data_IF_185765049656
#
_entry.id   IF_185765049656
#
_cell.length_a   1.000
_cell.length_b   1.000
_cell.length_c   1.000
_cell.angle_alpha   90.00
_cell.angle_beta   90.00
_cell.angle_gamma   90.00
#
_symmetry.space_group_name_H-M   'P 1'
#
loop_
_entity.id
_entity.type
_entity.pdbx_description
1 polymer ?
#
# COMPACT_ATOMS: atom_id res chain seq x y z
N UNK A 1 23.10 -22.49 40.57
CA UNK A 1 22.32 -21.92 38.64
C UNK A 1 20.86 -23.04 38.43
N UNK A 2 20.13 -23.59 39.41
CA UNK A 2 18.86 -24.61 39.31
C UNK A 2 17.50 -23.40 39.86
N UNK A 3 18.08 -21.90 40.13
CA UNK A 3 16.73 -21.38 40.70
C UNK A 3 15.92 -20.42 39.02
N UNK A 4 17.31 -20.29 38.90
CA UNK A 4 16.44 -18.82 37.15
C UNK A 4 15.82 -18.95 36.72
N UNK A 5 16.16 -20.92 36.36
CA UNK A 5 15.43 -21.59 34.93
C UNK A 5 13.74 -21.61 35.18
N UNK A 6 13.77 -21.74 36.54
CA UNK A 6 12.30 -22.02 37.16
C UNK A 6 11.05 -20.82 36.74
N UNK A 7 11.72 -19.70 37.39
CA UNK A 7 10.85 -18.47 37.28
C UNK A 7 10.41 -18.10 35.64
N UNK A 8 11.45 -18.27 34.83
CA UNK A 8 11.20 -18.45 33.12
C UNK A 8 10.42 -19.54 32.34
N UNK A 9 10.02 -20.50 32.87
CA UNK A 9 9.37 -21.24 32.75
C UNK A 9 7.75 -21.43 33.32
N UNK A 10 7.98 -20.82 34.40
CA UNK A 10 6.15 -20.62 34.71
C UNK A 10 5.97 -19.31 34.25
N UNK A 11 7.11 -18.06 33.65
CA UNK A 11 6.46 -17.06 33.03
C UNK A 11 6.23 -17.56 31.11
N UNK A 12 6.89 -18.83 31.41
CA UNK A 12 6.24 -19.17 29.60
C UNK A 12 4.82 -20.09 29.86
N UNK A 13 4.56 -20.51 30.75
CA UNK A 13 3.05 -21.16 30.95
C UNK A 13 2.27 -19.76 31.87
N UNK A 14 2.29 -19.14 31.79
CA UNK A 14 1.55 -17.75 31.92
C UNK A 14 1.48 -17.32 31.18
N UNK A 15 2.08 -17.24 29.90
CA UNK A 15 1.93 -16.46 28.67
C UNK A 15 1.47 -17.56 28.09
N UNK A 16 1.53 -18.68 28.19
CA UNK A 16 0.58 -19.76 27.23
C UNK A 16 -0.75 -20.05 27.64
N UNK A 17 -1.24 -19.81 29.17
CA UNK A 17 -2.79 -19.65 29.78
C UNK A 17 -2.77 -18.30 29.93
N UNK A 18 -2.46 -17.31 29.24
CA UNK A 18 -3.02 -16.01 28.95
C UNK A 18 -2.94 -16.07 27.41
N UNK A 19 -2.48 -16.81 26.81
CA UNK A 19 -2.68 -17.47 25.39
C UNK A 19 -3.65 -17.63 24.44
N UNK A 20 -4.84 -18.59 25.23
CA UNK A 20 -5.95 -19.12 24.68
C UNK A 20 -6.86 -18.17 24.74
N UNK A 21 -6.57 -16.83 25.02
CA UNK A 21 -7.55 -15.65 24.21
C UNK A 21 -6.06 -14.61 23.31
N UNK A 22 -5.78 -15.30 22.91
CA UNK A 22 -4.22 -14.97 21.97
C UNK A 22 -5.47 -13.91 21.09
N UNK A 23 -5.00 -12.43 20.81
CA UNK A 23 -4.97 -11.18 20.08
C UNK A 23 -4.42 -11.80 18.72
N UNK A 24 -5.37 -12.07 17.74
CA UNK A 24 -5.51 -13.00 16.42
C UNK A 24 -4.48 -12.49 15.62
N UNK A 25 -4.08 -11.17 15.24
CA UNK A 25 -3.10 -11.10 14.98
C UNK A 25 -2.27 -9.54 14.87
N UNK A 26 -0.88 -9.98 15.39
CA UNK A 26 -0.34 -8.91 15.74
C UNK A 26 0.67 -7.95 14.56
N UNK A 27 -0.32 -6.84 14.65
CA UNK A 27 1.09 -5.81 13.73
C UNK A 27 2.00 -5.83 14.25
N UNK A 28 3.76 -6.31 13.69
CA UNK A 28 4.57 -5.31 14.31
C UNK A 28 5.43 -4.31 14.69
N UNK A 29 5.52 -3.71 15.66
CA UNK A 29 5.99 -2.14 15.73
C UNK A 29 6.95 -1.62 14.52
N UNK A 30 6.90 -0.34 14.23
CA UNK A 30 7.97 0.12 13.33
C UNK A 30 8.99 0.36 14.05
N UNK A 31 10.33 -0.99 13.60
CA UNK A 31 11.53 -0.52 14.74
C UNK A 31 12.71 0.86 14.06
N UNK A 32 12.36 2.05 14.18
CA UNK A 32 13.15 2.73 14.03
C UNK A 32 14.62 2.77 14.10
N UNK A 33 15.20 2.88 12.82
CA UNK A 33 16.89 2.83 12.87
C UNK A 33 17.93 3.18 14.10
N UNK A 34 18.73 2.59 13.87
CA UNK A 34 20.02 2.41 14.27
C UNK A 34 20.65 3.14 13.91
N UNK A 35 21.83 3.97 13.53
CA UNK A 35 22.79 4.50 13.00
C UNK A 35 23.86 3.63 12.63
N UNK A 36 23.39 3.35 11.33
CA UNK A 36 24.40 2.72 10.86
C UNK A 36 24.06 2.43 8.92
N UNK A 37 25.32 2.93 7.94
CA UNK A 37 25.02 3.04 6.57
C UNK A 37 23.53 3.85 5.80
N UNK A 38 24.04 4.89 5.01
CA UNK A 38 22.90 5.06 4.40
C UNK A 38 23.15 4.47 3.01
N UNK A 39 21.82 3.72 3.38
CA UNK A 39 21.75 2.13 2.26
C UNK A 39 19.89 2.99 2.11
N UNK A 40 19.04 2.86 0.63
CA UNK A 40 18.38 3.52 0.40
C UNK A 40 16.87 2.14 0.16
N UNK A 41 15.60 2.83 0.25
CA UNK A 41 14.85 1.54 0.60
C UNK A 41 14.61 1.14 -0.73
N UNK A 42 14.39 -0.49 -1.10
CA UNK A 42 13.99 -0.89 -1.73
C UNK A 42 12.64 -0.86 -2.05
N UNK A 43 12.65 -0.20 -4.15
CA UNK A 43 11.10 0.06 -4.40
C UNK A 43 10.24 -0.48 -4.08
N UNK A 44 8.65 -0.10 -4.29
CA UNK A 44 7.53 -0.66 -3.89
C UNK A 44 6.86 -0.92 -5.27
N UNK A 45 6.03 -1.89 -5.65
CA UNK A 45 5.64 -2.02 -7.09
C UNK A 45 3.89 -2.44 -6.69
N UNK A 46 2.98 -1.71 -7.55
CA UNK A 46 1.67 -2.42 -8.16
C UNK A 46 1.95 -4.30 -8.04
N UNK A 47 0.53 -4.49 -8.12
CA UNK A 47 0.25 -6.20 -8.91
C UNK A 47 1.40 -6.31 -10.57
N UNK A 48 1.16 -5.37 -11.06
CA UNK A 48 1.75 -5.19 -12.41
C UNK A 48 2.92 -5.07 -12.88
N UNK A 49 3.84 -4.51 -11.33
CA UNK A 49 5.15 -3.69 -11.42
C UNK A 49 5.23 -2.78 -11.38
N UNK A 50 4.63 -2.01 -11.77
CA UNK A 50 4.65 -0.27 -11.88
C UNK A 50 5.32 0.36 -10.72
N UNK A 51 6.24 1.43 -10.41
CA UNK A 51 6.62 1.79 -9.56
C UNK A 51 5.94 2.57 -9.01
N UNK A 52 5.56 2.30 -7.24
CA UNK A 52 4.32 2.85 -6.38
C UNK A 52 5.45 3.98 -5.76
N UNK A 53 6.63 3.48 -5.02
CA UNK A 53 7.91 4.75 -4.59
C UNK A 53 9.37 3.64 -5.09
N UNK A 54 10.23 4.58 -4.84
CA UNK A 54 11.57 4.39 -5.27
C UNK A 54 12.50 5.54 -4.60
N UNK A 55 13.71 5.05 -4.40
CA UNK A 55 15.20 6.23 -4.22
C UNK A 55 15.77 6.63 -5.16
N UNK A 56 15.83 7.70 -5.47
CA UNK A 56 16.22 8.51 -6.27
C UNK A 56 17.64 8.85 -5.39
N UNK A 57 18.76 8.28 -6.54
CA UNK A 57 19.79 9.39 -5.57
C UNK A 57 20.35 10.53 -6.08
N UNK A 58 20.55 11.33 -5.47
CA UNK A 58 20.90 12.94 -5.63
C UNK A 58 22.28 12.75 -4.70
N UNK A 59 22.59 14.18 -5.47
CA UNK A 59 23.76 14.97 -5.07
C UNK A 59 23.24 16.15 -4.32
N UNK A 60 23.45 16.22 -2.72
CA UNK A 60 23.69 17.28 -2.05
C UNK A 60 24.97 18.41 -1.81
N UNK A 61 24.78 18.91 -1.15
CA UNK A 61 26.20 20.03 -0.98
C UNK A 61 26.41 19.47 0.99
N UNK A 62 27.55 18.98 1.01
CA UNK A 62 27.94 18.55 2.60
C UNK A 62 29.08 20.31 2.86
N UNK A 63 28.14 20.45 3.79
CA UNK A 63 28.94 22.03 4.71
C UNK A 63 29.81 21.17 5.88
N UNK A 64 30.82 21.64 5.98
CA UNK A 64 31.89 21.46 6.85
C UNK A 64 32.15 22.79 7.52
N UNK A 65 31.37 23.16 8.29
CA UNK A 65 31.56 24.65 8.86
C UNK A 65 33.08 24.91 9.45
N UNK A 66 33.65 24.09 10.28
CA UNK A 66 34.91 23.93 10.92
C UNK A 66 36.12 24.42 9.66
N UNK A 67 35.48 23.59 8.47
CA UNK A 67 36.49 23.55 7.55
C UNK A 67 36.51 24.46 6.44
N UNK A 68 35.23 25.12 6.65
CA UNK A 68 34.73 26.10 5.69
C UNK A 68 36.29 27.88 5.83
N UNK A 69 36.37 27.91 4.48
CA UNK A 69 37.18 29.47 4.24
C UNK A 69 36.38 30.39 4.35
N UNK A 70 35.98 31.10 5.39
CA UNK A 70 34.89 32.63 4.73
C UNK A 70 35.52 33.65 4.10
N UNK A 71 35.29 33.95 2.95
CA UNK A 71 35.84 34.89 2.46
C UNK A 71 34.24 35.61 1.42
N UNK A 72 34.12 36.98 1.37
CA UNK A 72 33.03 37.34 1.04
C UNK A 72 32.74 37.02 -1.09
N UNK A 73 33.80 36.37 -0.91
CA UNK A 73 33.21 35.65 -2.46
C UNK A 73 32.91 33.85 -2.34
N UNK A 74 33.41 33.78 -1.10
CA UNK A 74 33.06 32.32 -0.90
C UNK A 74 31.38 31.97 -0.22
N UNK A 75 31.41 33.14 0.73
CA UNK A 75 30.07 33.47 0.96
C UNK A 75 29.17 33.82 0.14
N UNK A 76 28.80 34.45 -0.82
CA UNK A 76 28.61 34.74 -2.01
C UNK A 76 28.30 33.08 -2.27
N UNK A 77 28.91 33.12 -3.18
CA UNK A 77 29.30 31.46 -3.75
C UNK A 77 28.14 30.63 -2.98
N UNK A 78 28.35 30.27 -2.22
CA UNK A 78 27.61 29.34 -1.05
C UNK A 78 26.15 30.01 -1.19
N UNK A 79 26.06 31.05 -0.40
CA UNK A 79 24.96 31.85 -0.81
C UNK A 79 23.91 30.99 -1.63
N UNK A 80 24.38 31.48 -2.83
CA UNK A 80 23.81 30.92 -4.17
C UNK A 80 23.44 30.07 -4.56
N UNK A 81 24.46 29.30 -4.11
CA UNK A 81 24.21 27.32 -3.97
C UNK A 81 23.12 27.07 -3.27
N UNK A 82 23.15 27.93 -1.98
CA UNK A 82 22.14 27.38 -1.12
C UNK A 82 20.60 27.89 -1.31
N UNK A 83 20.60 28.97 -2.03
CA UNK A 83 19.68 30.03 -2.53
C UNK A 83 19.22 30.59 -1.08
N UNK A 84 20.58 31.22 -0.35
CA UNK A 84 20.03 31.95 0.83
C UNK A 84 20.13 32.97 1.08
N UNK A 85 20.32 34.06 2.14
CA UNK A 85 20.78 35.51 1.75
C UNK A 85 22.40 35.17 2.58
N UNK A 86 23.59 36.39 1.80
CA UNK A 86 24.58 36.19 3.18
C UNK A 86 24.52 36.39 4.60
N UNK A 87 23.60 37.08 5.05
CA UNK A 87 23.94 37.35 6.48
C UNK A 87 23.24 35.98 7.43
N UNK A 88 22.27 35.33 6.99
CA UNK A 88 21.71 33.96 6.94
C UNK A 88 22.56 32.83 7.13
N UNK A 89 23.35 33.21 6.00
CA UNK A 89 24.43 31.82 6.11
C UNK A 89 25.76 32.40 7.17
N UNK A 90 25.99 33.31 7.01
CA UNK A 90 27.00 33.99 8.03
C UNK A 90 25.94 33.77 9.29
N UNK A 91 25.52 33.85 9.78
CA UNK A 91 24.82 33.53 11.38
C UNK A 91 25.17 32.07 11.56
N UNK A 92 24.38 31.57 10.67
CA UNK A 92 24.33 29.52 10.10
C UNK A 92 25.67 29.35 10.69
N UNK A 93 26.82 29.51 9.77
CA UNK A 93 28.57 29.30 10.02
C UNK A 93 28.75 29.92 11.80
N UNK A 94 28.29 30.67 12.07
CA UNK A 94 28.88 31.49 13.11
C UNK A 94 28.46 30.45 14.62
N UNK A 95 27.00 30.18 14.34
CA UNK A 95 26.19 29.07 15.46
C UNK A 95 26.31 27.85 15.71
N UNK A 96 26.47 27.09 13.79
CA UNK A 96 26.49 25.60 13.75
C UNK A 96 27.94 25.67 13.39
N UNK A 97 28.70 24.28 14.45
CA UNK A 97 29.99 23.76 14.20
C UNK A 97 30.08 22.49 13.61
N UNK A 98 29.06 21.78 13.32
CA UNK A 98 29.09 20.29 13.22
C UNK A 98 28.69 20.20 11.18
N UNK A 99 29.08 18.88 10.77
CA UNK A 99 28.88 19.06 9.07
C UNK A 99 27.19 19.02 8.81
N UNK A 100 26.94 19.77 7.94
CA UNK A 100 25.29 19.86 7.34
C UNK A 100 25.25 19.66 5.99
N UNK A 101 24.50 18.66 5.37
CA UNK A 101 24.20 18.11 4.71
C UNK A 101 23.06 18.63 3.84
N UNK A 102 23.18 19.75 2.95
CA UNK A 102 22.13 20.67 2.19
C UNK A 102 21.54 19.75 1.68
N UNK A 103 20.17 19.17 1.00
CA UNK A 103 19.90 18.52 0.06
C UNK A 103 18.95 19.74 -1.03
N UNK A 104 18.69 19.36 -2.16
CA UNK A 104 17.94 19.92 -3.44
C UNK A 104 19.04 21.08 -3.65
N UNK A 105 20.28 21.47 -3.86
CA UNK A 105 21.08 22.40 -3.77
C UNK A 105 21.01 22.75 -5.58
N UNK A 106 21.06 23.90 -6.01
CA UNK A 106 21.45 24.67 -7.39
C UNK A 106 22.37 23.78 -8.15
N UNK A 107 23.73 23.90 -7.57
CA UNK A 107 25.09 23.16 -7.70
C UNK A 107 26.14 23.38 -6.13
N UNK A 108 27.22 22.58 -6.62
CA UNK A 108 28.01 22.34 -5.43
C UNK A 108 29.38 23.17 -6.19
N UNK A 109 29.75 23.94 -5.21
CA UNK A 109 30.80 25.06 -5.16
C UNK A 109 31.94 24.35 -5.10
N UNK A 110 33.42 24.37 -5.97
CA UNK A 110 34.50 24.06 -5.54
C UNK A 110 34.97 25.10 -4.20
N UNK A 111 34.43 24.44 -2.96
CA UNK A 111 34.99 25.99 -2.08
C UNK A 111 35.86 24.75 -0.74
N UNK A 112 37.04 25.44 -0.42
CA UNK A 112 37.54 24.34 0.59
C UNK A 112 35.99 24.50 1.94
N UNK A 113 35.68 23.34 2.55
CA UNK A 113 34.79 22.60 3.39
C UNK A 113 33.61 22.36 2.78
N UNK A 114 33.32 23.00 1.06
CA UNK A 114 32.28 22.46 0.71
C UNK A 114 32.18 21.60 -0.19
N UNK A 115 31.53 20.12 0.02
CA UNK A 115 31.69 18.58 -0.79
C UNK A 115 30.28 17.87 -1.47
N UNK A 116 30.90 17.31 -2.44
CA UNK A 116 29.39 16.72 -2.48
C UNK A 116 29.01 15.54 -2.19
N UNK A 117 27.96 15.47 -1.79
CA UNK A 117 27.38 14.42 -0.61
C UNK A 117 26.45 13.75 -1.31
N UNK A 118 26.32 12.48 -1.88
CA UNK A 118 25.19 11.46 -2.28
C UNK A 118 23.90 11.15 -1.01
N UNK A 119 22.87 11.49 -1.75
CA UNK A 119 21.88 10.78 -0.60
C UNK A 119 21.05 10.84 -1.23
N UNK A 120 19.45 9.46 -0.68
CA UNK A 120 18.44 9.22 -1.27
C UNK A 120 17.34 10.13 -1.40
N UNK A 121 16.53 10.25 -2.44
CA UNK A 121 15.11 11.41 -2.10
C UNK A 121 14.09 10.01 -2.14
N UNK A 122 13.35 9.92 -1.76
CA UNK A 122 11.84 9.17 -2.05
C UNK A 122 11.44 9.94 -2.85
N UNK A 123 10.87 9.35 -4.52
CA UNK A 123 10.18 9.43 -5.32
C UNK A 123 8.35 8.37 -5.16
N UNK A 124 7.63 8.96 -5.30
CA UNK A 124 6.28 8.41 -5.48
C UNK A 124 5.73 9.37 -6.43
N UNK A 125 6.05 8.59 -7.84
CA UNK A 125 4.72 8.76 -8.99
C UNK A 125 3.64 8.70 -8.88
N UNK A 126 2.59 8.46 -7.84
CA UNK A 126 1.12 8.16 -7.63
C UNK A 126 0.95 8.50 -6.37
N UNK A 127 1.78 9.57 -5.76
CA UNK A 127 1.64 10.40 -4.56
C UNK A 127 0.39 10.66 -3.95
N UNK A 128 -0.62 11.06 -4.20
CA UNK A 128 -2.05 11.47 -3.74
C UNK A 128 -2.67 10.74 -3.77
N UNK A 129 -2.42 9.74 -4.99
CA UNK A 129 -3.69 8.30 -5.05
C UNK A 129 -3.56 7.24 -3.94
N UNK A 130 -1.87 7.40 -3.68
CA UNK A 130 -1.25 5.99 -2.58
C UNK A 130 -1.60 6.86 -1.70
N UNK A 131 -1.61 7.46 -1.19
CA UNK A 131 -1.63 8.52 -0.05
C UNK A 131 -1.84 8.21 1.22
N UNK A 132 -2.87 6.95 1.03
CA UNK A 132 -3.60 5.96 2.38
C UNK A 132 -2.83 5.11 2.81
N UNK A 133 -1.70 4.65 2.16
CA UNK A 133 -0.88 3.48 2.79
C UNK A 133 0.86 3.21 2.15
N UNK A 134 1.34 4.82 1.03
CA UNK A 134 2.63 5.20 1.16
C UNK A 134 2.63 7.19 1.30
N UNK A 135 3.80 7.11 1.23
CA UNK A 135 3.70 8.34 2.33
C UNK A 135 5.28 8.74 3.03
N UNK A 136 5.72 9.83 3.02
CA UNK A 136 6.55 10.48 4.14
C UNK A 136 7.53 9.91 3.96
N UNK A 137 8.45 9.69 3.55
CA UNK A 137 9.79 9.53 3.03
C UNK A 137 10.39 8.28 3.15
N UNK A 138 9.46 7.03 3.80
CA UNK A 138 9.48 5.80 3.77
C UNK A 138 9.36 5.92 5.16
N UNK A 139 8.67 6.46 5.52
CA UNK A 139 8.55 6.59 7.16
C UNK A 139 7.01 5.87 7.60
N UNK A 140 6.38 5.93 6.86
CA UNK A 140 4.81 5.46 7.06
C UNK A 140 4.12 4.69 6.15
N UNK A 141 3.27 3.96 6.35
CA UNK A 141 2.09 3.35 5.90
C UNK A 141 2.85 1.74 5.49
N UNK A 142 2.71 1.33 4.53
CA UNK A 142 3.41 -0.07 4.27
C UNK A 142 4.68 -0.38 4.10
N UNK A 143 5.80 1.05 3.55
CA UNK A 143 6.81 1.10 4.04
C UNK A 143 7.77 1.45 5.40
N UNK A 144 6.78 1.38 5.98
CA UNK A 144 7.17 1.57 7.64
C UNK A 144 7.18 0.30 8.47
N UNK A 145 6.12 -0.41 7.71
CA UNK A 145 5.52 -1.33 8.46
C UNK A 145 6.83 -2.58 7.35
N UNK A 146 7.25 -2.61 6.33
CA UNK A 146 8.23 -3.49 5.68
C UNK A 146 9.76 -2.54 5.68
N UNK A 147 9.96 -2.16 6.47
CA UNK A 147 11.30 -1.03 6.51
C UNK A 147 12.47 -1.99 6.56
N UNK A 148 12.26 -2.53 7.80
CA UNK A 148 13.79 -3.72 7.85
C UNK A 148 14.00 -4.49 6.67
N UNK A 149 12.92 -5.13 5.91
CA UNK A 149 13.41 -5.82 4.85
C UNK A 149 13.43 -5.24 3.77
N UNK A 150 12.93 -3.67 3.23
CA UNK A 150 13.04 -2.89 2.40
C UNK A 150 14.80 -2.22 2.81
N UNK A 151 15.41 -2.18 3.65
CA UNK A 151 16.70 -1.71 3.14
C UNK A 151 17.52 -2.74 3.05
N UNK A 152 17.40 -4.25 2.93
CA UNK A 152 17.70 -5.04 2.39
C UNK A 152 18.79 -4.61 0.92
N UNK A 153 20.24 -5.22 0.99
CA UNK A 153 20.40 -5.15 -0.10
C UNK A 153 19.81 -5.65 -1.74
N UNK A 154 19.36 -4.87 -2.81
CA UNK A 154 18.15 -5.99 -3.44
C UNK A 154 16.92 -5.96 -3.49
N UNK A 155 16.51 -5.25 -2.43
CA UNK A 155 15.07 -5.95 -1.83
C UNK A 155 14.13 -5.05 -2.79
N UNK A 156 12.84 -5.42 -2.58
CA UNK A 156 11.76 -4.68 -3.31
C UNK A 156 10.39 -5.42 -2.99
N UNK A 157 9.44 -4.68 -2.86
CA UNK A 157 8.04 -5.43 -2.17
C UNK A 157 7.11 -5.42 -3.27
N UNK A 158 6.34 -6.06 -3.82
CA UNK A 158 5.22 -6.02 -4.66
C UNK A 158 3.66 -6.23 -3.79
N UNK A 159 2.95 -4.67 -4.15
CA UNK A 159 1.66 -5.19 -3.61
C UNK A 159 0.82 -6.03 -4.55
N UNK A 160 -0.65 -6.21 -3.78
CA UNK A 160 -1.49 -6.55 -4.48
C UNK A 160 -2.53 -5.09 -4.83
N UNK A 161 -1.96 -4.11 -4.99
CA UNK A 161 -2.69 -3.17 -5.51
C UNK A 161 -2.31 -3.11 -7.20
N UNK A 162 -3.73 -2.73 -7.67
CA UNK A 162 -3.85 -2.75 -9.43
C UNK A 162 -3.77 -0.97 -9.50
N UNK A 163 -3.01 -0.58 -9.07
CA UNK A 163 -2.93 1.14 -9.62
C UNK A 163 -3.92 1.80 -10.76
N UNK A 164 -4.34 1.15 -11.45
CA UNK A 164 -5.85 1.40 -12.39
C UNK A 164 -7.27 1.28 -11.51
N UNK A 165 -7.45 0.44 -10.81
CA UNK A 165 -8.64 0.44 -10.05
C UNK A 165 -8.53 1.23 -8.88
N UNK A 166 -6.98 1.33 -8.52
CA UNK A 166 -6.84 2.58 -7.24
C UNK A 166 -7.32 3.91 -7.74
N UNK A 167 -6.40 4.29 -9.25
CA UNK A 167 -7.31 5.35 -9.93
C UNK A 167 -8.99 5.78 -9.51
N UNK A 168 -9.71 4.56 -10.27
CA UNK A 168 -10.62 4.94 -10.77
C UNK A 168 -11.63 4.96 -8.87
N UNK A 169 -10.74 4.19 -8.43
CA UNK A 169 -11.86 4.59 -6.87
C UNK A 169 -11.21 6.00 -6.03
N UNK A 170 -10.27 6.24 -6.28
CA UNK A 170 -10.03 7.50 -6.22
C UNK A 170 -11.03 8.68 -6.53
N UNK A 171 -11.10 8.76 -8.02
CA UNK A 171 -12.05 9.62 -8.83
C UNK A 171 -13.31 9.47 -7.93
N UNK A 172 -13.91 7.83 -7.84
CA UNK A 172 -14.99 8.02 -7.39
C UNK A 172 -15.18 8.33 -6.05
N UNK A 173 -14.18 8.49 -5.02
CA UNK A 173 -14.20 8.80 -3.90
C UNK A 173 -14.64 10.62 -3.71
N UNK A 174 -13.73 11.43 -4.98
CA UNK A 174 -13.63 12.75 -4.96
C UNK A 174 -14.92 12.77 -5.54
N UNK A 175 -15.65 12.18 -6.15
CA UNK A 175 -17.45 12.44 -6.88
C UNK A 175 -17.95 12.39 -5.87
N UNK A 176 -17.94 11.14 -5.14
CA UNK A 176 -18.45 11.15 -3.55
C UNK A 176 -18.45 12.25 -2.61
N UNK A 177 -16.93 12.63 -2.42
CA UNK A 177 -17.18 13.77 -1.36
C UNK A 177 -17.73 15.23 -1.98
N UNK A 178 -17.31 15.35 -2.78
CA UNK A 178 -17.85 17.19 -3.76
C UNK A 178 -19.59 17.30 -3.72
N UNK A 179 -20.12 15.62 -4.13
CA UNK A 179 -21.69 15.45 -4.36
C UNK A 179 -22.15 15.53 -3.21
N UNK A 180 -21.92 15.46 -1.91
CA UNK A 180 -22.09 15.25 -0.70
C UNK A 180 -21.32 16.15 -0.05
N UNK A 181 -21.22 17.50 -0.32
CA UNK A 181 -19.85 18.10 0.00
C UNK A 181 -19.56 17.70 1.72
N UNK A 182 -18.92 16.20 1.41
CA UNK A 182 -18.13 15.86 2.77
C UNK A 182 -16.97 16.18 2.84
N UNK A 183 -16.36 16.51 4.71
CA UNK A 183 -14.96 17.09 4.70
C UNK A 183 -14.06 15.86 4.38
N UNK A 184 -13.97 14.73 4.73
CA UNK A 184 -12.76 13.95 4.07
C UNK A 184 -13.45 12.08 4.20
N UNK A 185 -13.07 11.32 3.58
CA UNK A 185 -13.49 10.04 3.30
C UNK A 185 -12.21 9.10 3.01
N UNK A 186 -12.72 7.80 2.56
CA UNK A 186 -12.10 6.84 2.74
C UNK A 186 -13.17 5.87 1.82
N UNK A 187 -12.32 4.82 0.81
CA UNK A 187 -12.28 3.50 0.41
C UNK A 187 -11.48 2.73 0.34
N UNK A 188 -12.14 1.23 -0.16
CA UNK A 188 -11.33 -0.20 0.17
C UNK A 188 -11.91 -1.28 -0.84
N UNK A 189 -11.16 -1.81 -1.58
CA UNK A 189 -11.67 -3.02 -2.09
C UNK A 189 -10.82 -4.00 -1.75
N UNK A 190 -11.25 -5.03 -1.49
CA UNK A 190 -11.05 -6.64 -0.76
C UNK A 190 -11.63 -7.70 -1.74
N UNK A 191 -10.43 -8.71 -2.51
CA UNK A 191 -10.57 -9.76 -3.15
C UNK A 191 -10.91 -10.54 -2.19
N UNK A 192 -12.11 -11.87 -2.50
CA UNK A 192 -12.92 -12.75 -1.96
C UNK A 192 -11.75 -13.55 -1.95
N UNK A 193 -11.41 -14.20 -3.23
CA UNK A 193 -10.33 -15.31 -3.35
C UNK A 193 -9.23 -15.30 -2.48
N UNK A 194 -8.67 -14.22 -2.03
CA UNK A 194 -7.22 -14.33 -1.82
C UNK A 194 -7.21 -13.03 -0.12
N UNK A 195 -8.11 -12.55 0.13
CA UNK A 195 -8.15 -11.73 0.85
C UNK A 195 -6.87 -10.75 0.95
N UNK A 196 -6.54 -10.50 -0.16
CA UNK A 196 -5.90 -9.34 -0.48
C UNK A 196 -6.24 -7.83 -0.58
N UNK A 197 -5.75 -6.68 -0.48
CA UNK A 197 -6.36 -5.15 -0.78
C UNK A 197 -6.50 -5.08 -1.95
N UNK A 198 -6.79 -5.06 -2.89
CA UNK A 198 -6.58 -4.46 -4.35
C UNK A 198 -6.72 -2.67 -4.80
N UNK A 199 -7.08 -2.16 -3.62
CA UNK A 199 -7.22 -0.75 -4.00
C UNK A 199 -7.52 0.04 -2.64
N UNK A 200 -6.65 0.99 -1.63
CA UNK A 200 -7.03 1.39 -0.94
C UNK A 200 -6.74 3.40 -0.65
N UNK A 201 -7.87 4.24 -0.68
CA UNK A 201 -7.63 5.17 -0.98
C UNK A 201 -8.24 5.84 0.24
N UNK A 202 -7.52 7.28 0.60
CA UNK A 202 -7.95 8.51 1.70
C UNK A 202 -8.45 9.97 0.49
N UNK A 203 -9.00 10.87 1.38
CA UNK A 203 -8.88 12.36 1.27
C UNK A 203 -9.42 12.89 2.98
N UNK A 204 -8.23 13.53 3.07
CA UNK A 204 -8.41 14.70 4.49
C UNK A 204 -7.91 13.91 5.72
N UNK A 205 -7.93 12.77 6.12
CA UNK A 205 -7.64 11.59 6.62
C UNK A 205 -6.91 10.40 6.53
N UNK A 206 -5.43 10.54 6.43
CA UNK A 206 -5.13 9.11 5.98
C UNK A 206 -5.10 7.56 6.40
N UNK A 207 -5.56 7.97 7.68
CA UNK A 207 -6.49 7.06 8.78
C UNK A 207 -7.74 6.43 8.83
N UNK A 208 -9.02 6.78 8.66
CA UNK A 208 -10.06 7.41 8.33
C UNK A 208 -10.59 5.95 8.09
N UNK A 209 -9.98 5.27 7.38
CA UNK A 209 -10.27 3.41 7.43
C UNK A 209 -10.15 2.52 8.39
N UNK A 210 -9.25 3.01 9.31
CA UNK A 210 -8.42 1.97 10.76
C UNK A 210 -8.65 2.22 11.69
N UNK A 211 -9.38 3.78 11.50
CA UNK A 211 -9.91 4.51 13.21
C UNK A 211 -11.39 3.49 13.78
N UNK A 212 -11.93 3.56 14.44
CA UNK A 212 -13.14 2.91 14.96
C UNK A 212 -14.16 3.75 14.84
N UNK A 213 -14.74 4.38 13.88
CA UNK A 213 -15.63 5.49 13.83
C UNK A 213 -16.94 5.38 13.72
N UNK A 214 -16.95 4.45 12.95
CA UNK A 214 -18.33 3.48 12.24
C UNK A 214 -18.83 2.81 13.10
N UNK A 215 -20.29 3.75 13.54
CA UNK A 215 -21.29 2.94 14.36
C UNK A 215 -21.93 1.58 13.47
N UNK A 216 -22.21 0.65 14.25
CA UNK A 216 -22.06 -0.98 13.24
C UNK A 216 -23.67 -0.85 13.10
N UNK A 217 -24.80 0.41 14.13
CA UNK A 217 -25.85 -0.05 13.16
C UNK A 217 -26.56 0.56 11.66
N UNK A 218 -25.52 1.20 11.42
CA UNK A 218 -25.39 1.84 9.92
C UNK A 218 -25.68 0.71 8.83
N UNK A 219 -25.15 -0.79 9.60
CA UNK A 219 -24.73 -1.98 8.52
C UNK A 219 -25.72 -2.80 9.26
N UNK A 220 -26.73 -2.31 10.17
CA UNK A 220 -27.43 -3.47 11.46
C UNK A 220 -28.13 -4.36 10.98
N UNK A 221 -29.40 -3.90 9.58
CA UNK A 221 -29.73 -5.06 9.20
C UNK A 221 -28.93 -5.92 8.30
N UNK A 222 -27.63 -5.60 7.73
CA UNK A 222 -27.07 -7.10 7.35
C UNK A 222 -26.38 -7.72 8.45
N UNK A 223 -26.29 -6.95 9.42
CA UNK A 223 -25.37 -8.02 10.65
C UNK A 223 -26.51 -8.96 11.58
N UNK A 224 -27.54 -8.63 11.36
CA UNK A 224 -28.60 -8.99 12.27
C UNK A 224 -29.58 -10.33 11.42
N UNK A 225 -29.75 -9.91 9.59
CA UNK A 225 -30.49 -10.91 8.95
C UNK A 225 -29.31 -11.94 8.74
N UNK A 226 -28.14 -12.01 9.31
CA UNK A 226 -27.29 -13.04 8.85
C UNK A 226 -26.97 -13.74 10.64
N UNK A 227 -27.25 -12.89 11.41
CA UNK A 227 -27.21 -13.81 12.78
C UNK A 227 -28.12 -14.21 12.95
N UNK A 228 -29.64 -14.12 12.17
CA UNK A 228 -30.76 -14.87 12.60
C UNK A 228 -30.75 -16.40 11.35
N UNK A 229 -29.59 -16.51 10.75
CA UNK A 229 -29.62 -17.57 10.32
C UNK A 229 -28.36 -18.28 10.59
N UNK A 230 -27.66 -17.89 11.32
CA UNK A 230 -26.46 -18.53 11.86
C UNK A 230 -26.62 -19.69 13.11
N UNK A 231 -25.41 -20.42 13.29
CA UNK A 231 -25.84 -20.93 14.72
C UNK A 231 -25.68 -20.24 16.45
N UNK A 232 -24.70 -19.31 16.29
CA UNK A 232 -24.65 -18.32 17.81
C UNK A 232 -25.97 -18.26 17.96
N UNK A 233 -25.65 -18.28 19.82
CA UNK A 233 -26.34 -18.23 20.82
C UNK A 233 -26.69 -16.54 20.84
N UNK A 234 -25.48 -15.80 20.88
CA UNK A 234 -25.66 -14.01 21.06
C UNK A 234 -24.83 -13.52 19.81
N UNK A 235 -25.60 -12.10 19.79
CA UNK A 235 -24.82 -11.42 18.94
C UNK A 235 -23.11 -10.94 18.54
N UNK A 236 -23.23 -10.78 20.40
CA UNK A 236 -21.36 -10.48 20.80
C UNK A 236 -20.91 -11.69 20.31
N UNK A 237 -20.96 -12.82 20.62
CA UNK A 237 -20.09 -13.91 19.94
C UNK A 237 -20.02 -13.74 18.55
N UNK A 238 -21.28 -13.48 17.42
CA UNK A 238 -21.36 -13.82 16.06
C UNK A 238 -20.53 -12.54 15.94
N UNK A 239 -20.23 -11.40 16.03
CA UNK A 239 -19.58 -10.32 15.49
C UNK A 239 -18.03 -10.37 16.00
N UNK A 240 -17.66 -10.96 17.15
CA UNK A 240 -16.73 -11.57 17.67
C UNK A 240 -15.65 -12.48 16.90
N UNK A 241 -16.34 -13.53 16.57
CA UNK A 241 -15.78 -14.32 14.87
C UNK A 241 -15.78 -13.78 13.46
N UNK A 242 -16.85 -12.47 13.54
CA UNK A 242 -16.70 -11.96 12.55
C UNK A 242 -15.22 -10.55 12.59
N UNK A 243 -14.72 -10.69 13.94
CA UNK A 243 -13.35 -10.24 14.04
C UNK A 243 -13.74 -8.10 14.06
N UNK A 244 -14.69 -8.56 14.92
CA UNK A 244 -15.04 -6.84 15.47
C UNK A 244 -14.28 -6.98 17.04
N UNK A 245 -13.51 -5.94 17.69
CA UNK A 245 -13.04 -5.73 18.64
C UNK A 245 -11.86 -5.94 19.08
N UNK A 246 -11.32 -6.89 17.49
CA UNK A 246 -9.65 -7.13 17.97
C UNK A 246 -9.15 -6.06 16.21
N UNK A 247 -7.57 -5.73 16.61
CA UNK A 247 -7.05 -5.62 15.16
C UNK A 247 -7.52 -6.87 13.95
N UNK A 248 -7.09 -6.18 12.79
CA UNK A 248 -7.66 -7.10 11.57
C UNK A 248 -6.11 -7.40 11.39
N UNK A 249 -5.20 -7.16 11.47
CA UNK A 249 -3.99 -7.31 10.62
C UNK A 249 -3.30 -7.21 9.43
N UNK A 250 -4.08 -6.37 9.63
CA UNK A 250 -3.39 -5.33 8.16
C UNK A 250 -1.86 -5.32 7.83
N UNK A 251 -1.81 -5.23 7.19
CA UNK A 251 0.09 -4.67 6.74
C UNK A 251 0.05 -3.23 6.80
N UNK A 252 -0.74 -2.28 7.69
CA UNK A 252 -0.41 -1.02 8.06
C UNK A 252 -0.18 -0.73 9.78
N UNK A 253 0.60 0.39 9.85
CA UNK A 253 0.28 0.90 11.33
C UNK A 253 -1.05 2.00 11.93
N UNK A 254 -0.96 1.87 13.06
CA UNK A 254 -1.57 2.70 13.33
C UNK A 254 -3.40 1.75 13.37
N UNK A 255 -3.44 0.80 13.13
CA UNK A 255 -5.03 0.11 12.97
C UNK A 255 -5.50 0.27 14.73
N UNK A 256 -6.72 0.44 14.76
CA UNK A 256 -7.35 0.66 16.28
C UNK A 256 -7.98 -0.74 16.48
N UNK A 257 -8.33 -1.46 17.28
CA UNK A 257 -8.91 -2.99 17.45
C UNK A 257 -10.58 -2.46 17.64
N UNK A 258 -11.25 -1.49 17.78
CA UNK A 258 -12.37 -1.24 17.90
C UNK A 258 -13.38 -1.51 19.25
N UNK A 259 -14.55 -0.67 19.14
CA UNK A 259 -14.83 -1.44 20.38
C UNK A 259 -16.72 -2.30 20.31
N UNK A 260 -15.97 -3.53 20.98
CA UNK A 260 -16.83 -4.58 21.18
C UNK A 260 -17.77 -4.72 22.36
N UNK A 261 -18.74 -4.54 22.80
CA UNK A 261 -19.38 -4.59 24.57
C UNK A 261 -19.48 -6.35 24.77
N UNK A 262 -19.20 -6.76 25.92
CA UNK A 262 -19.16 -8.20 25.84
C UNK A 262 -20.72 -8.56 25.38
N UNK A 263 -21.55 -7.52 25.94
CA UNK A 263 -23.37 -8.28 25.60
C UNK A 263 -23.29 -6.83 24.73
N UNK A 264 -24.70 -7.07 24.21
CA UNK A 264 -25.06 -6.24 22.98
C UNK A 264 -26.49 -5.77 23.10
N UNK A 265 -26.71 -4.48 24.09
CA UNK A 265 -27.97 -3.87 23.75
C UNK A 265 -28.28 -3.76 22.50
N UNK A 266 -27.44 -2.56 21.89
CA UNK A 266 -27.84 -1.78 20.52
C UNK A 266 -26.45 -1.73 19.44
N UNK A 267 -26.87 -2.43 18.45
CA UNK A 267 -25.43 -2.04 17.29
C UNK A 267 -25.07 -0.31 17.57
N UNK A 268 -25.82 0.16 17.92
CA UNK A 268 -24.99 2.24 18.34
C UNK A 268 -24.10 1.88 19.36
N UNK A 269 -23.78 0.79 20.18
CA UNK A 269 -22.36 0.41 20.94
C UNK A 269 -21.64 0.32 20.47
N UNK A 270 -21.29 -0.59 19.36
CA UNK A 270 -20.31 -1.37 18.84
C UNK A 270 -19.75 -0.10 17.80
N UNK A 271 -18.72 -0.02 17.64
CA UNK A 271 -17.75 0.78 16.81
C UNK A 271 -16.27 0.28 15.84
N UNK A 272 -16.69 0.25 14.82
CA UNK A 272 -15.92 -0.36 13.95
C UNK A 272 -15.13 -0.09 12.67
N UNK A 273 -13.73 -0.01 12.16
CA UNK A 273 -12.89 0.71 11.43
C UNK A 273 -13.48 0.06 9.94
N UNK A 274 -13.35 0.91 9.02
CA UNK A 274 -13.47 0.69 7.46
C UNK A 274 -13.02 -0.50 7.38
N UNK A 275 -11.57 -1.20 7.77
CA UNK A 275 -10.99 -2.30 7.63
C UNK A 275 -12.01 -3.53 8.08
N UNK A 276 -12.20 -3.39 9.70
CA UNK A 276 -12.81 -4.72 10.06
C UNK A 276 -14.25 -4.75 9.43
N UNK A 277 -14.88 -3.59 8.94
CA UNK A 277 -16.61 -4.00 8.22
C UNK A 277 -15.83 -4.54 6.51
N UNK A 278 -15.31 -4.42 5.76
CA UNK A 278 -15.21 -5.19 4.73
C UNK A 278 -14.55 -6.38 5.20
N UNK A 279 -13.83 -6.63 6.08
CA UNK A 279 -13.30 -8.07 6.35
C UNK A 279 -14.27 -8.99 6.84
N UNK A 280 -15.43 -8.02 7.73
CA UNK A 280 -16.13 -8.70 8.40
C UNK A 280 -17.57 -9.27 7.29
N UNK A 281 -17.55 -8.57 6.05
CA UNK A 281 -18.41 -8.75 4.86
C UNK A 281 -17.94 -9.62 3.96
N UNK A 282 -16.32 -9.43 3.34
CA UNK A 282 -15.40 -10.86 3.26
C UNK A 282 -15.90 -12.13 3.76
N UNK A 283 -16.29 -12.53 4.78
CA UNK A 283 -16.03 -13.28 5.89
C UNK A 283 -17.43 -13.84 5.44
N UNK A 284 -19.03 -13.37 5.71
CA UNK A 284 -20.38 -13.47 5.10
C UNK A 284 -20.42 -13.75 4.17
N UNK A 285 -19.49 -13.65 3.06
CA UNK A 285 -19.49 -14.10 2.14
C UNK A 285 -19.02 -15.24 1.01
N UNK A 286 -17.72 -15.62 2.22
CA UNK A 286 -16.70 -16.89 1.85
C UNK A 286 -16.53 -17.89 3.23
N UNK A 287 -17.47 -17.66 4.19
CA UNK A 287 -17.32 -18.66 5.50
C UNK A 287 -15.58 -18.24 5.94
N UNK A 288 -14.86 -17.12 5.50
CA UNK A 288 -13.68 -17.05 5.75
C UNK A 288 -13.22 -15.72 6.33
N UNK A 289 -12.53 -15.67 7.32
CA UNK A 289 -12.55 -14.21 8.33
C UNK A 289 -10.45 -14.36 7.99
N UNK A 290 -10.16 -13.48 7.01
CA UNK A 290 -8.96 -13.38 6.65
C UNK A 290 -7.77 -12.15 7.23
N UNK A 291 -6.80 -12.04 7.68
CA UNK A 291 -6.01 -11.28 7.75
C UNK A 291 -5.75 -10.40 6.41
N UNK A 292 -6.20 -9.24 6.45
CA UNK A 292 -5.90 -8.35 5.09
C UNK A 292 -4.98 -8.27 4.85
N UNK A 293 -4.32 -7.75 3.38
CA UNK A 293 -2.57 -7.76 3.11
C UNK A 293 -2.68 -6.84 1.97
N UNK A 294 -1.93 -5.86 2.14
CA UNK A 294 -1.61 -4.67 0.95
C UNK A 294 -0.17 -5.43 0.09
N UNK A 295 0.89 -6.04 1.25
CA UNK A 295 2.04 -6.89 0.46
C UNK A 295 1.22 -8.39 -0.07
N UNK A 296 2.31 -8.25 -1.38
CA UNK A 296 2.06 -9.38 -1.69
C UNK A 296 3.35 -10.58 -1.59
N UNK A 297 4.50 -10.15 -2.35
CA UNK A 297 5.78 -10.71 -2.26
C UNK A 297 6.72 -9.58 -2.24
N UNK A 298 8.00 -10.18 -1.51
CA UNK A 298 9.13 -9.32 -1.30
C UNK A 298 10.38 -9.82 -1.76
N UNK A 299 10.90 -9.49 -2.32
CA UNK A 299 12.40 -10.06 -2.58
C UNK A 299 13.82 -9.55 -2.07
N UNK A 300 14.59 -10.03 -1.71
CA UNK A 300 15.55 -9.60 -0.84
C UNK A 300 16.80 -10.49 -1.42
N UNK A 301 17.69 -9.88 -2.52
CA UNK A 301 18.64 -10.13 -3.19
C UNK A 301 17.85 -11.31 -4.64
N UNK A 302 18.32 -12.69 -4.18
CA UNK A 302 17.74 -13.84 -4.79
C UNK A 302 16.59 -14.52 -4.62
N UNK A 303 16.62 -14.52 -3.81
CA UNK A 303 14.99 -15.02 -2.83
C UNK A 303 13.68 -13.83 -2.77
N UNK A 304 12.84 -14.87 -3.21
CA UNK A 304 11.57 -13.95 -3.65
C UNK A 304 10.07 -15.39 -2.35
N UNK A 305 10.16 -14.13 -1.73
CA UNK A 305 9.12 -14.50 -0.30
C UNK A 305 7.80 -14.35 -0.39
N UNK A 306 6.47 -15.12 -0.99
CA UNK A 306 5.33 -14.74 -0.83
C UNK A 306 4.93 -14.02 0.88
N UNK A 307 4.25 -13.39 0.88
CA UNK A 307 3.50 -12.94 2.12
C UNK A 307 2.19 -13.71 2.36
N UNK A 308 2.11 -14.02 3.38
CA UNK A 308 0.83 -15.30 2.96
C UNK A 308 -0.44 -14.54 4.17
N UNK A 309 -1.37 -14.65 3.38
CA UNK A 309 -2.72 -14.21 3.60
C UNK A 309 -3.08 -15.29 5.34
N UNK A 310 -3.56 -15.05 6.64
CA UNK A 310 -3.87 -15.71 7.04
C UNK A 310 -5.25 -15.94 7.28
N UNK A 311 -6.28 -16.92 7.66
CA UNK A 311 -7.23 -17.20 7.45
C UNK A 311 -7.97 -18.30 8.59
N UNK A 312 -8.74 -17.80 8.76
CA UNK A 312 -9.93 -18.79 10.07
C UNK A 312 -11.11 -19.19 9.09
N UNK A 313 -11.69 -20.14 9.10
CA UNK A 313 -12.89 -20.80 8.82
C UNK A 313 -13.80 -20.41 9.64
N UNK A 314 -15.34 -19.53 9.75
CA UNK A 314 -16.48 -19.30 10.32
C UNK A 314 -17.40 -20.68 10.32
N UNK A 315 -17.24 -21.62 10.71
CA UNK A 315 -18.31 -22.45 10.66
C UNK A 315 -19.40 -22.52 11.04
N UNK A 316 -19.83 -21.42 12.02
CA UNK A 316 -21.19 -21.69 12.31
C UNK A 316 -21.91 -20.49 11.56
N UNK A 317 -21.24 -20.03 10.52
CA UNK A 317 -22.04 -19.41 9.31
C UNK A 317 -22.62 -19.72 8.06
N UNK A 318 -23.14 -19.37 8.09
CA UNK A 318 -24.02 -19.98 6.14
C UNK A 318 -23.56 -18.18 5.35
N UNK A 319 -23.12 -19.07 4.57
CA UNK A 319 -22.23 -17.89 3.55
C UNK A 319 -23.51 -17.54 2.90
N UNK A 320 -23.22 -16.45 2.56
CA UNK A 320 -24.32 -15.63 1.60
C UNK A 320 -24.65 -16.19 0.38
N UNK A 321 -25.86 -16.65 -0.10
CA UNK A 321 -26.56 -17.60 -1.61
C UNK A 321 -26.04 -16.45 -2.63
N UNK A 322 -26.14 -15.37 -2.42
CA UNK A 322 -26.26 -14.20 -3.45
C UNK A 322 -25.25 -13.21 -2.85
N UNK A 323 -24.58 -12.44 -3.92
CA UNK A 323 -24.23 -11.33 -3.71
C UNK A 323 -25.34 -10.09 -4.42
N UNK A 324 -24.68 -8.90 -3.57
CA UNK A 324 -25.82 -7.79 -3.82
C UNK A 324 -26.37 -7.41 -2.06
N UNK A 325 -25.62 -6.61 -1.20
CA UNK A 325 -25.80 -5.89 -0.41
C UNK A 325 -25.52 -4.41 -1.18
N UNK A 326 -26.83 -4.25 -1.00
CA UNK A 326 -26.92 -2.51 -1.52
C UNK A 326 -28.09 -1.86 -0.45
N UNK A 327 -27.70 -0.87 0.42
CA UNK A 327 -28.46 0.29 1.28
C UNK A 327 -28.03 0.12 2.78
N UNK A 328 -27.85 1.56 3.35
CA UNK A 328 -27.47 2.84 3.05
C UNK A 328 -26.62 3.28 4.58
N UNK A 329 -25.44 3.62 4.51
CA UNK A 329 -25.34 5.05 5.71
C UNK A 329 -25.96 6.28 5.36
N UNK A 330 -26.84 6.65 5.88
CA UNK A 330 -26.55 8.34 5.76
C UNK A 330 -27.64 8.37 7.50
N UNK A 331 -26.69 8.15 8.24
CA UNK A 331 -27.22 8.86 9.67
C UNK A 331 -27.75 10.15 9.80
N UNK A 332 -28.78 10.40 9.98
CA UNK A 332 -29.08 11.99 9.39
C UNK A 332 -28.32 13.01 11.21
N UNK A 333 -28.30 12.12 11.97
CA UNK A 333 -27.49 12.44 13.17
C UNK A 333 -26.60 12.18 13.76
N UNK A 334 -25.45 11.74 12.41
CA UNK A 334 -24.19 11.47 12.70
C UNK A 334 -23.47 11.81 11.82
N UNK A 335 -23.07 12.93 10.40
CA UNK A 335 -22.73 13.60 9.54
C UNK A 335 -21.64 12.53 8.97
N UNK A 336 -22.33 11.72 8.80
CA UNK A 336 -21.41 10.43 7.99
C UNK A 336 -22.12 9.84 7.06
N UNK A 337 -21.66 8.81 6.07
CA UNK A 337 -21.96 8.06 5.25
C UNK A 337 -21.02 6.88 4.87
N UNK A 338 -22.19 6.19 4.72
CA UNK A 338 -21.36 5.08 4.31
C UNK A 338 -21.99 4.05 3.30
N UNK A 339 -21.00 3.19 2.24
CA UNK A 339 -21.88 2.22 1.16
C UNK A 339 -20.41 1.13 1.43
N UNK A 340 -21.03 -0.15 1.57
CA UNK A 340 -20.64 -1.11 1.59
C UNK A 340 -21.18 -2.76 0.77
N UNK A 341 -20.51 -3.41 -0.03
CA UNK A 341 -21.31 -4.01 -0.82
C UNK A 341 -20.56 -5.51 -1.31
N UNK A 342 -20.88 -6.34 -2.40
CA UNK A 342 -20.44 -7.37 -2.75
C UNK A 342 -20.29 -7.17 -4.35
N UNK A 343 -19.58 -7.78 -4.85
CA UNK A 343 -19.62 -7.53 -6.36
C UNK A 343 -18.74 -8.68 -6.83
N UNK A 344 -19.30 -9.36 -8.36
CA UNK A 344 -20.64 -8.65 -8.70
C UNK A 344 -22.00 -9.34 -8.03
N UNK A 345 -23.04 -9.12 -8.22
CA UNK A 345 -24.25 -9.25 -7.65
C UNK A 345 -24.10 -10.72 -7.60
N UNK A 346 -23.77 -11.69 -8.35
CA UNK A 346 -24.31 -13.32 -8.60
C UNK A 346 -22.50 -13.55 -8.60
N UNK A 347 -22.63 -14.18 -7.71
CA UNK A 347 -21.14 -15.15 -7.33
C UNK A 347 -19.94 -13.68 -7.29
N UNK A 348 -19.80 -13.39 -6.06
CA UNK A 348 -19.18 -12.63 -5.48
C UNK A 348 -17.71 -12.57 -5.77
N UNK A 349 -17.17 -11.57 -6.02
CA UNK A 349 -15.41 -11.64 -6.05
C UNK A 349 -14.79 -11.02 -5.05
N UNK A 350 -15.15 -9.67 -4.97
CA UNK A 350 -14.65 -8.49 -4.41
C UNK A 350 -16.02 -7.97 -3.45
N UNK A 351 -15.18 -7.55 -1.86
CA UNK A 351 -15.79 -7.02 -1.44
C UNK A 351 -15.28 -5.58 -1.43
N UNK A 352 -16.41 -4.50 -0.99
CA UNK A 352 -15.75 -2.50 -0.97
C UNK A 352 -17.11 -1.99 -0.02
N UNK A 353 -16.02 -1.16 0.56
CA UNK A 353 -16.65 0.12 1.07
C UNK A 353 -16.25 1.12 0.87
N UNK A 354 -17.02 2.46 1.08
CA UNK A 354 -16.60 3.83 1.09
C UNK A 354 -17.60 4.58 2.32
N UNK A 355 -16.77 5.38 2.99
CA UNK A 355 -17.29 6.26 3.95
C UNK A 355 -16.82 7.50 3.98
N UNK A 356 -17.44 8.35 4.34
CA UNK A 356 -17.49 9.67 3.93
C UNK A 356 -17.81 10.33 5.70
N UNK A 357 -17.46 11.31 6.28
CA UNK A 357 -17.45 12.03 7.44
C UNK A 357 -17.44 14.06 7.16
N UNK A 358 -18.68 14.08 7.78
CA UNK A 358 -18.80 15.55 8.07
C UNK A 358 -19.54 16.15 6.31
N UNK A 359 -19.85 15.12 6.42
CA UNK A 359 -21.65 15.04 5.18
C UNK A 359 -22.44 16.49 5.48
N UNK A 360 -22.61 17.04 4.01
CA UNK A 360 -23.73 18.37 5.00
C UNK A 360 -24.88 18.47 3.57
N UNK A 361 -24.75 17.63 2.47
CA UNK A 361 -25.99 17.64 1.26
C UNK A 361 -26.74 16.76 1.71
N UNK A 362 -27.91 16.40 2.28
CA UNK A 362 -28.69 15.35 2.64
C UNK A 362 -29.91 16.03 1.67
N UNK A 363 -30.36 14.80 0.94
CA UNK A 363 -31.81 14.72 0.42
C UNK A 363 -32.44 15.28 -1.01
N UNK A 364 -31.14 15.15 -1.72
CA UNK A 364 -31.42 14.65 -3.47
C UNK A 364 -32.11 13.20 -3.46
N UNK A 365 -33.57 13.17 -3.67
CA UNK A 365 -33.74 11.81 -4.73
C UNK A 365 -33.78 11.14 -5.63
N UNK A 366 -32.96 11.72 -6.06
CA UNK A 366 -32.23 11.50 -7.71
C UNK A 366 -30.62 10.57 -6.88
N UNK A 367 -30.56 9.18 -7.93
CA UNK A 367 -29.35 8.65 -7.79
C UNK A 367 -28.45 7.42 -6.72
N UNK A 368 -29.81 6.51 -6.48
CA UNK A 368 -29.81 5.46 -5.54
C UNK A 368 -28.73 4.25 -6.82
N UNK A 369 -28.77 4.58 -8.13
CA UNK A 369 -28.10 3.23 -8.76
C UNK A 369 -26.88 3.61 -9.74
N UNK A 370 -26.11 4.99 -9.13
CA UNK A 370 -25.20 5.35 -9.45
C UNK A 370 -23.57 5.12 -8.71
N UNK A 371 -23.96 4.61 -7.44
CA UNK A 371 -22.80 5.01 -6.90
C UNK A 371 -21.73 3.17 -6.24
N UNK A 372 -22.43 2.52 -6.93
CA UNK A 372 -21.05 1.58 -7.27
C UNK A 372 -19.79 1.89 -7.60
N UNK A 373 -18.82 2.02 -6.71
CA UNK A 373 -17.89 2.66 -7.38
C UNK A 373 -17.52 2.13 -8.63
N UNK A 374 -16.93 2.33 -10.01
CA UNK A 374 -16.90 2.49 -11.14
C UNK A 374 -15.61 1.35 -11.14
N UNK A 375 -14.62 1.65 -10.21
CA UNK A 375 -13.46 0.33 -10.17
C UNK A 375 -13.76 -0.83 -9.26
N UNK A 376 -15.05 -1.36 -8.93
CA UNK A 376 -15.29 -2.73 -8.87
C UNK A 376 -16.07 -3.11 -10.09
N UNK A 377 -16.55 -2.30 -11.28
CA UNK A 377 -17.22 -2.81 -12.21
C UNK A 377 -16.40 -2.76 -13.39
N UNK A 378 -15.04 -2.18 -13.24
CA UNK A 378 -14.59 -2.17 -14.64
C UNK A 378 -14.15 -3.58 -14.71
N UNK A 379 -14.57 -4.56 -15.80
CA UNK A 379 -14.21 -6.08 -16.37
C UNK A 379 -12.86 -5.66 -16.97
N UNK A 380 -12.07 -4.70 -17.19
CA UNK A 380 -11.12 -4.69 -17.69
C UNK A 380 -10.03 -5.35 -16.74
N UNK A 381 -9.65 -5.57 -15.18
CA UNK A 381 -9.05 -5.82 -14.60
C UNK A 381 -9.30 -7.15 -14.59
N UNK A 382 -10.12 -8.19 -14.93
CA UNK A 382 -10.88 -9.37 -15.32
C UNK A 382 -10.00 -9.72 -16.02
N UNK A 383 -9.90 -9.09 -17.36
CA UNK A 383 -9.48 -9.67 -18.59
C UNK A 383 -7.82 -10.09 -18.38
N UNK A 384 -7.24 -8.73 -17.97
CA UNK A 384 -5.35 -9.08 -18.24
C UNK A 384 -5.17 -9.97 -17.02
N UNK A 385 -5.71 -10.47 -16.14
CA UNK A 385 -5.15 -11.72 -15.60
C UNK A 385 -5.47 -13.15 -16.18
N UNK A 386 -6.13 -13.47 -16.78
CA UNK A 386 -7.09 -14.67 -17.54
C UNK A 386 -6.77 -14.25 -19.11
N UNK A 387 -6.08 -13.39 -19.68
CA UNK A 387 -5.27 -13.60 -21.09
C UNK A 387 -4.30 -13.68 -21.24
N UNK A 388 -3.74 -14.63 -21.36
CA UNK A 388 -2.94 -15.73 -21.80
C UNK A 388 -2.77 -14.32 -23.31
N UNK A 389 -1.42 -13.75 -23.54
CA UNK A 389 -1.21 -12.72 -24.59
C UNK A 389 -1.32 -13.64 -25.53
N UNK A 390 -1.58 -14.06 -27.04
CA UNK A 390 -1.41 -14.53 -27.89
C UNK A 390 0.03 -14.68 -28.33
N UNK A 391 0.11 -16.10 -28.08
CA UNK A 391 1.76 -15.88 -28.72
C UNK A 391 2.38 -15.07 -29.74
N UNK A 392 3.28 -14.28 -29.79
CA UNK A 392 4.19 -13.25 -30.98
C UNK A 392 4.00 -14.08 -31.72
N UNK A 393 3.98 -13.74 -33.06
CA UNK A 393 4.27 -14.87 -34.56
C UNK A 393 6.03 -13.76 -34.19
N UNK A 394 7.31 -15.32 -33.73
CA UNK A 394 8.09 -14.81 -34.11
C UNK A 394 9.12 -15.25 -35.40
N UNK A 395 9.61 -14.16 -35.68
CA UNK A 395 9.76 -14.38 -37.75
C UNK A 395 11.03 -15.07 -37.71
N UNK A 396 10.62 -15.97 -38.31
CA UNK A 396 12.20 -17.26 -38.62
C UNK A 396 13.27 -16.89 -38.68
N UNK A 397 14.55 -17.42 -37.90
CA UNK A 397 15.39 -16.49 -38.73
C UNK A 397 16.22 -15.08 -38.67
N UNK A 398 15.03 -14.60 -38.08
CA UNK A 398 15.09 -13.12 -38.07
C UNK A 398 15.23 -12.20 -36.61
N UNK A 399 15.95 -11.09 -36.50
CA UNK A 399 15.65 -10.40 -35.21
C UNK A 399 14.37 -9.89 -35.17
N UNK A 400 13.43 -10.31 -33.81
CA UNK A 400 12.31 -9.49 -33.14
C UNK A 400 12.22 -8.06 -33.09
N UNK A 401 11.10 -8.01 -33.46
CA UNK A 401 10.96 -6.02 -33.09
C UNK A 401 10.62 -5.86 -31.76
N UNK A 402 12.13 -5.60 -30.64
CA UNK A 402 11.59 -5.68 -29.24
C UNK A 402 11.29 -4.13 -28.51
N UNK A 403 11.52 -3.22 -29.64
CA UNK A 403 10.64 -2.08 -28.98
C UNK A 403 9.50 -1.73 -28.70
N UNK A 404 9.19 -1.21 -27.33
CA UNK A 404 7.82 -0.88 -26.41
C UNK A 404 7.64 -2.45 -25.44
N UNK A 405 8.79 -3.32 -25.67
CA UNK A 405 8.72 -4.44 -24.48
C UNK A 405 9.41 -4.32 -23.61
N UNK A 406 8.74 -4.97 -22.29
CA UNK A 406 9.14 -4.79 -21.31
C UNK A 406 10.66 -5.89 -20.95
N UNK A 407 11.60 -5.25 -20.62
CA UNK A 407 12.88 -6.05 -20.02
C UNK A 407 12.57 -7.78 -20.03
N UNK A 408 11.27 -8.33 -19.16
CA UNK A 408 10.97 -9.41 -19.46
C UNK A 408 10.36 -10.10 -20.45
N UNK A 409 9.65 -9.18 -20.99
CA UNK A 409 8.54 -10.11 -22.42
C UNK A 409 10.24 -9.97 -23.76
N UNK A 410 11.22 -8.97 -23.57
CA UNK A 410 12.09 -8.59 -24.13
C UNK A 410 12.70 -10.20 -24.41
N UNK A 411 13.62 -10.20 -22.90
CA UNK A 411 14.08 -11.72 -22.43
C UNK A 411 13.86 -13.25 -22.79
N UNK A 412 12.09 -13.05 -22.98
CA UNK A 412 11.49 -14.44 -22.95
C UNK A 412 11.35 -14.25 -24.70
N UNK A 413 11.40 -13.45 -25.26
CA UNK A 413 11.23 -13.61 -26.82
C UNK A 413 12.77 -13.65 -26.75
N UNK A 414 13.93 -13.40 -26.64
CA UNK A 414 14.99 -13.55 -27.23
C UNK A 414 15.47 -14.86 -26.34
N UNK A 415 14.93 -15.66 -25.78
CA UNK A 415 15.50 -17.30 -25.29
C UNK A 415 15.11 -18.30 -25.93
N UNK A 416 13.94 -17.70 -26.39
CA UNK A 416 12.91 -18.51 -27.48
C UNK A 416 13.62 -18.75 -28.49
N UNK A 417 15.17 -17.52 -29.07
CA UNK A 417 15.37 -17.48 -29.96
C UNK A 417 16.91 -17.89 -29.92
N UNK A 418 17.45 -18.46 -28.78
CA UNK A 418 18.37 -19.34 -28.06
C UNK A 418 19.81 -17.81 -28.06
N UNK A 419 18.90 -16.46 -28.07
CA UNK A 419 20.17 -15.07 -27.64
C UNK A 419 20.36 -14.41 -26.48
N UNK A 420 21.52 -14.50 -26.36
CA UNK A 420 21.64 -13.48 -24.58
C UNK A 420 21.67 -12.32 -24.59
N UNK A 421 21.23 -11.76 -24.01
CA UNK A 421 20.42 -10.25 -24.07
C UNK A 421 21.40 -9.08 -23.05
N UNK A 422 22.03 -8.47 -23.19
CA UNK A 422 22.70 -7.39 -22.62
C UNK A 422 21.83 -5.86 -22.52
N UNK A 423 21.65 -5.26 -21.53
CA UNK A 423 20.33 -4.01 -21.45
C UNK A 423 21.20 -3.16 -20.67
N UNK A 424 20.68 -2.05 -20.41
CA UNK A 424 21.26 -0.74 -20.18
C UNK A 424 19.47 -0.01 -19.79
N UNK A 425 19.37 0.78 -18.88
CA UNK A 425 17.83 1.45 -18.18
C UNK A 425 17.04 0.24 -17.56
N UNK A 426 16.01 0.88 -17.54
CA UNK A 426 14.74 0.21 -16.66
C UNK A 426 13.48 0.44 -17.45
N UNK A 427 12.28 -0.69 -17.35
CA UNK A 427 11.33 0.18 -18.11
C UNK A 427 10.98 -0.55 -19.45
N UNK A 428 10.83 -0.25 -20.24
CA UNK A 428 10.62 -0.46 -21.95
C UNK A 428 11.59 0.15 -22.55
N UNK A 429 12.07 -1.36 -23.67
CA UNK A 429 13.01 -1.15 -24.43
C UNK A 429 12.85 0.12 -25.45
N UNK A 430 13.87 1.07 -25.17
CA UNK A 430 13.82 2.07 -26.76
C UNK A 430 14.20 1.81 -27.89
N UNK A 431 15.32 1.19 -27.69
CA UNK A 431 16.08 0.72 -28.90
C UNK A 431 16.86 -0.75 -28.65
N UNK A 432 16.87 -1.02 -29.47
CA UNK A 432 17.86 -2.96 -29.58
C UNK A 432 18.83 -2.51 -30.84
N UNK A 433 19.86 -3.96 -30.31
CA UNK A 433 20.93 -3.94 -31.50
C UNK A 433 21.34 -5.36 -31.43
N UNK A 434 21.30 -6.30 -32.78
CA UNK A 434 20.78 -6.15 -33.68
C UNK A 434 19.38 -5.82 -34.10
N UNK A 435 19.54 -4.54 -35.29
CA UNK A 435 18.09 -3.83 -35.60
C UNK A 435 17.03 -4.98 -36.07
N UNK A 436 15.87 -4.70 -35.91
CA UNK A 436 14.91 -5.54 -36.07
C UNK A 436 14.70 -6.05 -37.70
N UNK A 437 14.66 -7.30 -37.83
CA UNK A 437 15.07 -8.24 -39.20
C UNK A 437 16.09 -8.53 -39.27
N UNK A 438 17.20 -8.05 -38.53
CA UNK A 438 18.67 -9.01 -39.10
C UNK A 438 18.16 -10.14 -39.19
N UNK A 439 18.86 -10.83 -40.15
CA UNK A 439 19.47 -12.38 -40.21
C UNK A 439 19.77 -13.01 -38.80
N UNK A 440 19.44 -14.11 -38.06
CA UNK A 440 20.49 -14.37 -37.46
C UNK A 440 21.57 -15.35 -37.08
N UNK A 441 21.72 -16.13 -38.24
CA UNK A 441 22.99 -17.02 -38.56
C UNK A 441 23.92 -16.68 -37.96
N UNK A 442 24.51 -15.55 -37.32
CA UNK A 442 26.11 -15.31 -36.24
C UNK A 442 25.43 -14.53 -34.92
N UNK A 443 24.18 -14.18 -34.84
CA UNK A 443 24.16 -13.48 -33.93
C UNK A 443 23.93 -14.38 -32.53
N UNK A 444 24.46 -13.73 -31.45
CA UNK A 444 24.48 -14.57 -30.14
C UNK A 444 23.87 -13.58 -29.24
N UNK A 445 23.74 -12.65 -29.41
CA UNK A 445 23.69 -11.39 -28.13
C UNK A 445 23.30 -10.30 -28.70
N UNK A 446 22.30 -9.91 -28.12
CA UNK A 446 21.35 -8.97 -28.29
C UNK A 446 21.04 -7.73 -27.24
N UNK A 447 21.73 -6.05 -27.60
CA UNK A 447 21.79 -4.93 -26.66
C UNK A 447 20.47 -4.58 -26.55
N UNK A 448 19.99 -3.89 -25.57
CA UNK A 448 18.48 -3.70 -25.22
C UNK A 448 18.91 -1.87 -24.29
N UNK A 449 18.14 -1.05 -24.69
CA UNK A 449 18.69 0.31 -24.24
C UNK A 449 16.85 0.49 -23.27
N UNK A 450 16.60 0.64 -22.26
CA UNK A 450 15.12 0.83 -21.66
C UNK A 450 15.30 2.20 -20.90
N UNK A 451 14.03 2.80 -21.25
CA UNK A 451 13.62 4.59 -20.35
C UNK A 451 12.43 4.13 -19.34
#
# INVERSE_FOLDING_TARGET
MKKVWLLGLIGIALLILAGEKAYLFSSPEPILPEKSGVRSLGPVYDLERRTLAESITRTGLLLVPGAFSPSPKNIETLAKALGKKEEELSLFLATHKEPVLFQRVKFVPEIEGVFPKNYFERSYPYKDICSAFLGDDGLSGVEAYYYKLLRRKGSYLVTSIEIEKQKALFEDLNRSLKRLRAKRGGAIILDLETGRIKALVSKGDKEILFKPRIPLEVLGKVFEGNFEKSSYEDMASFLRDLGFGEATGIDLPNEEPGLLPPAISSLEDVRASGVQLVRALAALSTGKLFSPKLAKEIRIGKEEETISVETKNLDKITPLERGGVWWWGGSYKVGSFVIAGLWPRKNPKEAFLVYLEGVKAYGLPCYYTRFIPQAVKDSRFYKVANEKKPPRKIPENRMPDLRGLTLKEALETLSALGLEAEFQGFGVTVSQWPAPGTPLKKITKCRLVLR
#
